data_IF_912057984003
#
_entry.id   IF_912057984003
#
_cell.length_a   1.000
_cell.length_b   1.000
_cell.length_c   1.000
_cell.angle_alpha   90.00
_cell.angle_beta   90.00
_cell.angle_gamma   90.00
#
_symmetry.space_group_name_H-M   'P 1'
#
loop_
_entity.id
_entity.type
_entity.pdbx_description
1 polymer ?
#
# COMPACT_ATOMS: atom_id res chain seq x y z
N UNK A 1 2.71 -8.84 -15.91
CA UNK A 1 1.56 -7.43 -15.40
C UNK A 1 1.00 -7.83 -14.94
N UNK A 2 1.28 -7.13 -13.40
CA UNK A 2 0.76 -6.37 -12.31
C UNK A 2 -0.81 -6.31 -12.06
N UNK A 3 -1.25 -5.59 -12.83
CA UNK A 3 -2.80 -5.17 -12.86
C UNK A 3 -3.77 -6.44 -13.15
N UNK A 4 -4.33 -7.07 -12.55
CA UNK A 4 -5.07 -8.54 -12.27
C UNK A 4 -6.48 -8.20 -12.41
N UNK A 5 -6.84 -7.06 -11.17
CA UNK A 5 -8.19 -6.83 -11.66
C UNK A 5 -8.02 -5.02 -12.29
N UNK A 6 -8.86 -5.26 -12.79
CA UNK A 6 -9.34 -3.76 -13.53
C UNK A 6 -10.34 -2.72 -12.69
N UNK A 7 -10.15 -1.54 -11.98
CA UNK A 7 -11.09 -1.55 -11.34
C UNK A 7 -11.45 0.24 -12.24
N UNK A 8 -12.58 1.07 -12.58
CA UNK A 8 -13.23 1.57 -12.97
C UNK A 8 -13.33 2.79 -12.19
N UNK A 9 -13.11 4.16 -12.77
CA UNK A 9 -13.18 5.27 -11.95
C UNK A 9 -14.43 5.02 -11.04
N UNK A 10 -15.41 4.85 -11.06
CA UNK A 10 -17.04 4.76 -10.82
C UNK A 10 -16.72 3.88 -9.26
N UNK A 11 -16.35 2.81 -9.69
CA UNK A 11 -15.74 1.84 -8.59
C UNK A 11 -14.94 2.12 -7.33
N UNK A 12 -13.49 2.68 -8.06
CA UNK A 12 -12.45 3.43 -6.97
C UNK A 12 -13.36 4.26 -6.45
N UNK A 13 -13.93 5.15 -6.86
CA UNK A 13 -14.48 6.70 -6.15
C UNK A 13 -15.96 5.71 -4.99
N UNK A 14 -16.11 4.86 -5.32
CA UNK A 14 -17.37 4.45 -4.76
C UNK A 14 -16.42 3.49 -3.20
N UNK A 15 -15.94 2.96 -3.63
CA UNK A 15 -14.90 2.58 -2.96
C UNK A 15 -14.10 3.32 -1.76
N UNK A 16 -13.55 4.42 -2.10
CA UNK A 16 -12.82 5.25 -1.74
C UNK A 16 -13.69 6.69 -0.79
N UNK A 17 -15.34 6.29 -1.20
CA UNK A 17 -15.86 7.43 -0.26
C UNK A 17 -15.76 7.38 1.14
N UNK A 18 -15.56 5.92 1.52
CA UNK A 18 -15.26 5.18 3.10
C UNK A 18 -13.84 5.64 3.33
N UNK A 19 -13.12 6.49 3.07
CA UNK A 19 -11.81 7.05 3.19
C UNK A 19 -11.90 8.25 3.37
N UNK A 20 -10.95 9.14 4.28
CA UNK A 20 -10.71 10.50 5.02
C UNK A 20 -9.72 10.90 4.11
N UNK A 21 -9.58 10.47 2.92
CA UNK A 21 -8.25 10.98 2.01
C UNK A 21 -8.26 12.11 1.04
N UNK A 22 -9.55 12.40 0.84
CA UNK A 22 -10.41 13.70 -0.07
C UNK A 22 -10.64 13.08 -1.41
N UNK A 23 -11.10 14.35 -2.25
CA UNK A 23 -11.42 13.88 -3.57
C UNK A 23 -10.26 13.74 -4.61
N UNK A 24 -10.47 12.46 -5.28
CA UNK A 24 -9.32 11.52 -6.40
C UNK A 24 -9.55 12.67 -7.20
N UNK A 25 -8.26 12.81 -7.44
CA UNK A 25 -7.93 13.65 -9.11
C UNK A 25 -7.42 12.68 -10.09
N UNK A 26 -6.75 11.72 -9.98
CA UNK A 26 -5.81 10.91 -10.98
C UNK A 26 -6.10 9.60 -10.24
N UNK A 27 -5.97 8.56 -10.75
CA UNK A 27 -5.21 7.07 -10.35
C UNK A 27 -4.86 5.73 -11.41
N UNK A 28 -4.19 5.46 -10.91
CA UNK A 28 -3.21 4.45 -12.05
C UNK A 28 -2.75 3.34 -11.66
N UNK A 29 -3.24 2.36 -12.53
CA UNK A 29 -1.74 0.81 -11.89
C UNK A 29 -0.78 0.68 -12.14
N UNK A 30 -0.25 0.09 -11.23
CA UNK A 30 1.11 -0.12 -11.37
C UNK A 30 1.33 -1.71 -11.78
N UNK A 31 2.07 -1.64 -12.74
CA UNK A 31 2.15 -2.85 -13.44
C UNK A 31 3.88 -3.35 -13.08
N UNK A 32 4.21 -3.00 -12.23
CA UNK A 32 5.67 -3.67 -11.65
C UNK A 32 5.39 -4.76 -10.64
N UNK A 33 4.38 -4.98 -10.22
CA UNK A 33 4.14 -6.11 -8.89
C UNK A 33 3.85 -7.70 -9.70
N UNK A 34 4.45 -8.09 -8.65
CA UNK A 34 4.49 -9.97 -8.95
C UNK A 34 2.69 -10.64 -8.47
N UNK A 35 1.94 -10.21 -7.54
CA UNK A 35 1.21 -10.81 -7.00
C UNK A 35 -0.06 -10.32 -6.44
N UNK A 36 0.10 -8.72 -6.11
CA UNK A 36 -1.02 -8.02 -5.81
C UNK A 36 -0.79 -7.41 -7.48
N UNK A 37 -3.31 -6.43 -7.10
CA UNK A 37 -2.90 -5.30 -7.77
C UNK A 37 -2.48 -4.62 -7.28
N UNK A 38 -1.94 -3.27 -7.44
CA UNK A 38 -1.59 -1.77 -7.03
C UNK A 38 -1.93 -0.63 -7.75
N UNK A 39 -2.63 0.30 -6.97
CA UNK A 39 -2.84 1.58 -7.62
C UNK A 39 -2.16 2.78 -6.95
N UNK A 40 -1.90 3.77 -8.10
CA UNK A 40 -1.44 5.03 -7.29
C UNK A 40 -3.18 5.85 -7.37
N UNK A 41 -3.17 6.11 -6.22
CA UNK A 41 -4.25 7.19 -5.90
C UNK A 41 -4.00 8.64 -5.43
N UNK A 42 -4.22 9.86 -6.09
CA UNK A 42 -3.41 10.64 -5.94
C UNK A 42 -5.17 11.72 -6.11
N UNK A 43 -4.63 12.56 -4.68
CA UNK A 43 -6.16 13.06 -3.86
C UNK A 43 -5.35 15.02 -4.01
N UNK A 44 -6.07 16.15 -3.69
CA UNK A 44 -5.87 17.20 -4.01
C UNK A 44 -4.18 17.55 -3.48
N UNK A 45 -4.52 16.59 -1.88
CA UNK A 45 -3.06 17.15 -0.86
C UNK A 45 -2.13 15.86 -0.79
N UNK A 46 -2.53 14.84 -1.37
CA UNK A 46 -1.98 13.50 -0.79
C UNK A 46 -1.91 12.63 -2.17
N UNK A 47 -0.84 11.46 -1.84
CA UNK A 47 -0.81 10.31 -2.51
C UNK A 47 -1.32 8.97 -1.85
N UNK A 48 -1.54 7.70 -2.50
CA UNK A 48 -1.85 6.77 -1.33
C UNK A 48 -1.89 5.65 -2.66
N UNK A 49 -1.19 4.34 -1.73
CA UNK A 49 -1.29 3.06 -2.84
C UNK A 49 -2.93 2.44 -2.53
N UNK A 50 -3.81 1.76 -3.23
CA UNK A 50 -4.41 0.93 -3.21
C UNK A 50 -3.99 -0.44 -3.31
N UNK A 51 -4.15 -1.53 -2.97
CA UNK A 51 -3.64 -2.72 -2.86
C UNK A 51 -4.71 -3.64 -2.74
N UNK A 52 -4.98 -4.06 -4.44
CA UNK A 52 -5.81 -4.93 -3.89
C UNK A 52 -5.07 -6.83 -3.96
N UNK A 53 -5.48 -7.38 -2.99
CA UNK A 53 -5.24 -9.14 -2.18
C UNK A 53 -5.28 -10.03 -3.80
N UNK A 54 -4.45 -10.12 -4.14
CA UNK A 54 -5.35 -11.24 -5.06
C UNK A 54 -5.04 -12.36 -4.69
N UNK A 55 -5.00 -14.06 -5.48
CA UNK A 55 -5.46 -15.06 -4.48
C UNK A 55 -4.56 -15.82 -3.95
N UNK A 56 -3.30 -15.33 -4.31
CA UNK A 56 -2.16 -15.77 -3.69
C UNK A 56 -2.04 -15.12 -2.03
N UNK A 57 -2.74 -14.58 -1.77
CA UNK A 57 -2.72 -14.04 -0.32
C UNK A 57 -3.90 -14.56 1.24
N UNK A 58 -3.39 -15.29 1.51
CA UNK A 58 -4.11 -15.74 2.96
C UNK A 58 -4.91 -14.81 3.22
N UNK A 59 -6.00 -14.40 3.40
CA UNK A 59 -6.59 -13.55 4.09
C UNK A 59 -6.40 -13.24 5.69
N UNK A 60 -6.31 -14.96 5.92
CA UNK A 60 -6.08 -14.81 7.31
C UNK A 60 -4.55 -14.13 7.81
N UNK A 61 -3.57 -14.32 7.18
CA UNK A 61 -2.23 -12.98 7.60
C UNK A 61 -2.47 -11.68 7.07
N UNK A 62 -3.68 -11.11 6.50
CA UNK A 62 -3.42 -9.69 5.86
C UNK A 62 -3.86 -8.64 7.57
N UNK A 63 -4.19 -9.37 8.57
CA UNK A 63 -4.16 -8.59 9.87
C UNK A 63 -2.78 -9.10 10.60
N UNK A 64 -1.54 -9.86 10.39
CA UNK A 64 -0.90 -9.82 10.92
C UNK A 64 0.07 -8.77 9.77
N UNK A 65 -0.05 -8.93 8.49
CA UNK A 65 1.07 -7.80 7.74
C UNK A 65 0.34 -6.24 7.89
N UNK A 66 -0.79 -6.42 8.12
CA UNK A 66 -1.12 -4.43 8.81
C UNK A 66 -0.90 -4.39 9.94
N UNK A 67 -0.75 -5.25 11.19
CA UNK A 67 -0.36 -5.20 12.34
C UNK A 67 1.09 -4.47 12.09
N UNK A 68 1.90 -5.42 11.73
CA UNK A 68 2.87 -5.28 11.46
C UNK A 68 3.37 -3.88 11.12
N UNK A 69 2.88 -3.07 9.55
CA UNK A 69 3.10 -2.11 9.38
C UNK A 69 2.94 -1.26 10.02
N UNK A 70 1.01 -1.72 10.73
CA UNK A 70 1.14 -0.14 11.75
C UNK A 70 2.10 -0.37 12.95
N UNK A 71 2.72 -0.90 13.50
CA UNK A 71 3.43 -1.50 14.47
C UNK A 71 5.19 -0.39 14.01
N UNK A 72 5.59 -0.70 12.81
CA UNK A 72 6.52 -0.25 11.81
C UNK A 72 6.30 0.92 12.01
N UNK A 73 5.33 2.05 11.95
CA UNK A 73 4.99 2.98 11.18
C UNK A 73 5.01 3.67 12.95
N UNK A 74 4.64 3.12 13.79
CA UNK A 74 4.05 4.09 15.08
C UNK A 74 5.61 3.92 15.97
N UNK A 75 6.27 2.95 15.08
CA UNK A 75 8.14 2.97 15.67
C UNK A 75 8.54 4.07 14.70
N UNK A 76 8.32 4.43 14.18
CA UNK A 76 9.04 5.69 13.04
C UNK A 76 9.94 5.01 12.20
N UNK A 77 9.70 3.87 11.96
CA UNK A 77 10.72 3.44 10.89
C UNK A 77 9.95 3.40 9.40
N UNK A 78 10.48 3.92 8.21
CA UNK A 78 10.18 4.48 7.05
C UNK A 78 9.24 3.06 6.55
N UNK A 79 8.09 3.25 6.92
CA UNK A 79 7.24 2.24 6.02
C UNK A 79 6.00 2.92 5.60
N UNK A 80 5.33 2.71 4.31
CA UNK A 80 3.72 2.95 4.36
C UNK A 80 3.02 2.90 5.65
N UNK A 81 2.08 4.05 5.86
CA UNK A 81 1.11 4.08 6.55
C UNK A 81 -0.56 3.26 6.24
N UNK A 82 -1.02 2.06 6.85
CA UNK A 82 -2.35 1.97 6.73
C UNK A 82 -3.28 2.76 7.02
N UNK A 83 -4.14 2.95 6.05
CA UNK A 83 -5.52 4.09 6.08
C UNK A 83 -6.71 3.48 6.88
N UNK A 84 -6.74 3.88 8.40
CA UNK A 84 -8.30 3.01 8.15
C UNK A 84 -9.28 3.91 7.91
N UNK A 85 -10.50 3.29 7.39
CA UNK A 85 -11.32 3.79 6.59
C UNK A 85 -12.88 4.10 7.58
N UNK A 86 -13.54 4.65 7.70
CA UNK A 86 -14.63 5.52 8.42
C UNK A 86 -15.48 4.67 9.46
N UNK A 87 -15.27 2.81 9.13
CA UNK A 87 -15.85 2.22 9.68
C UNK A 87 -15.01 1.58 11.17
N UNK A 88 -13.83 2.25 10.81
CA UNK A 88 -12.33 1.94 11.89
C UNK A 88 -11.49 0.42 11.59
N UNK A 89 -11.76 0.11 10.10
CA UNK A 89 -11.06 -1.00 9.55
C UNK A 89 -10.17 -0.76 8.61
N UNK A 90 -8.92 -1.20 8.99
CA UNK A 90 -7.72 -1.16 7.91
C UNK A 90 -8.07 -2.18 6.49
N UNK A 91 -8.93 -3.52 6.75
CA UNK A 91 -8.75 -4.12 5.69
C UNK A 91 -10.11 -3.75 4.97
N UNK A 92 -10.28 -3.48 3.85
CA UNK A 92 -12.00 -3.34 3.33
C UNK A 92 -12.13 -4.64 1.60
N UNK A 93 -13.10 -4.06 1.07
CA UNK A 93 -13.68 -5.03 0.43
C UNK A 93 -13.58 -4.26 -0.90
N UNK A 94 -13.16 -4.57 -1.91
CA UNK A 94 -13.61 -4.57 -3.70
C UNK A 94 -13.67 -5.33 -4.25
N UNK A 95 -14.87 -5.36 -5.26
CA UNK A 95 -15.18 -6.01 -6.16
C UNK A 95 -14.91 -7.73 -5.50
N UNK A 96 -15.48 -8.03 -4.62
CA UNK A 96 -15.33 -9.02 -3.54
C UNK A 96 -13.80 -9.85 -3.21
N UNK A 97 -12.98 -8.46 -3.51
CA UNK A 97 -11.46 -9.08 -3.02
C UNK A 97 -11.03 -8.08 -1.95
N UNK A 98 -10.53 -8.58 -0.81
CA UNK A 98 -9.40 -7.91 0.37
C UNK A 98 -9.00 -6.67 -0.36
N UNK A 99 -8.59 -5.37 0.24
CA UNK A 99 -7.86 -4.26 -0.22
C UNK A 99 -7.57 -3.36 1.21
N UNK A 100 -6.67 -2.75 0.84
CA UNK A 100 -6.03 -2.16 1.92
C UNK A 100 -5.57 -0.59 1.13
N UNK A 101 -5.37 0.43 1.75
CA UNK A 101 -5.06 1.75 1.41
C UNK A 101 -3.99 2.00 2.31
N UNK A 102 -2.96 2.13 1.42
CA UNK A 102 -1.79 2.97 2.40
C UNK A 102 -1.17 4.16 1.80
N UNK A 103 -0.53 4.93 2.65
CA UNK A 103 0.33 6.13 2.58
C UNK A 103 1.16 5.64 1.54
N UNK A 104 1.19 6.99 0.59
CA UNK A 104 2.52 6.74 -0.40
C UNK A 104 3.71 6.94 0.51
N UNK A 105 4.83 6.39 -0.06
CA UNK A 105 6.06 6.58 0.01
C UNK A 105 7.12 7.45 -1.13
N UNK A 106 7.95 8.79 -0.99
CA UNK A 106 8.04 9.43 -1.68
C UNK A 106 9.31 8.78 -2.00
N UNK A 107 9.71 8.76 -3.54
CA UNK A 107 11.41 8.52 -3.92
C UNK A 107 11.11 7.32 -4.95
N UNK A 108 11.78 6.81 -5.53
CA UNK A 108 11.98 5.80 -6.52
C UNK A 108 12.79 4.59 -6.29
N UNK A 109 12.72 3.13 -6.95
CA UNK A 109 13.20 2.27 -6.42
C UNK A 109 14.95 2.63 -7.51
N UNK A 110 15.93 2.41 -6.92
CA UNK A 110 17.62 3.17 -7.28
C UNK A 110 17.54 1.75 -8.77
N UNK A 111 17.91 1.98 -10.28
CA UNK A 111 18.08 1.18 -10.61
C UNK A 111 19.30 -0.02 -10.65
N UNK A 112 20.79 1.28 -10.74
CA UNK A 112 21.62 1.22 -10.64
C UNK A 112 22.60 1.12 -9.07
N UNK A 113 22.89 -0.69 -9.12
CA UNK A 113 22.97 -0.53 -7.16
C UNK A 113 23.94 -0.79 -7.51
N UNK A 114 25.19 0.17 -6.75
CA UNK A 114 26.72 0.27 -5.71
C UNK A 114 26.69 -0.55 -4.36
N UNK A 115 27.88 -0.92 -3.67
CA UNK A 115 28.11 -1.72 -2.55
C UNK A 115 27.45 -0.70 -1.23
N UNK A 116 27.61 0.76 -1.72
CA UNK A 116 27.01 1.54 -0.59
C UNK A 116 25.92 1.57 -0.38
N UNK A 117 25.11 0.99 -1.05
CA UNK A 117 23.26 0.85 -1.18
C UNK A 117 23.01 -0.35 -0.64
N UNK A 118 24.20 -1.46 -0.92
CA UNK A 118 24.38 -2.88 0.13
C UNK A 118 23.72 -2.47 1.62
N UNK A 119 25.26 -1.61 1.67
CA UNK A 119 25.28 -1.33 3.33
C UNK A 119 24.12 -0.44 3.80
N UNK A 120 23.73 0.43 3.37
CA UNK A 120 22.49 1.28 3.28
C UNK A 120 20.79 0.33 3.71
N UNK A 121 20.97 -0.65 2.86
CA UNK A 121 19.76 -1.74 3.19
C UNK A 121 20.36 -2.53 4.26
N UNK A 122 21.55 -2.84 4.69
CA UNK A 122 21.82 -3.71 5.40
C UNK A 122 21.72 -2.81 6.81
N UNK A 123 21.93 -1.72 7.10
CA UNK A 123 21.66 -0.85 8.27
C UNK A 123 20.06 -0.72 8.73
N UNK A 124 19.51 -0.70 7.53
CA UNK A 124 17.64 -0.30 7.95
C UNK A 124 16.99 -1.55 8.43
N UNK A 125 17.70 -2.69 7.45
CA UNK A 125 17.29 -4.22 7.84
C UNK A 125 17.87 -4.38 9.49
N UNK A 126 18.97 -4.03 9.63
CA UNK A 126 19.18 -4.43 11.41
C UNK A 126 18.37 -3.45 12.48
N UNK A 127 17.71 -2.11 11.59
CA UNK A 127 16.79 -1.55 12.66
C UNK A 127 15.99 -1.99 12.42
N UNK A 128 15.36 -2.09 11.13
CA UNK A 128 14.13 -3.28 11.06
C UNK A 128 13.73 -4.60 12.22
N UNK A 129 14.74 -5.44 12.45
CA UNK A 129 14.61 -6.39 13.19
C UNK A 129 14.99 -6.00 14.52
N UNK A 130 14.91 -4.45 15.31
CA UNK A 130 15.22 -4.22 16.57
C UNK A 130 13.47 -3.79 16.69
N UNK A 131 12.82 -3.22 16.30
CA UNK A 131 11.63 -2.87 16.42
C UNK A 131 10.58 -4.20 17.40
#
# INVERSE_FOLDING_TARGET
MAVYTKISKDELNDFLKNYEIGKITKFFGIKEGIENTNYQVQTKKNKFILTIYEKRVDSKDLPFFIGLMTNLYNSNFKCPRPIINKNGNYISEILGKKAAVVSFLEGSAKKNLGPENCYDIGVETAKLHKI
#
